data_IF_796644896990
#
_entry.id   IF_796644896990
#
_cell.length_a   1.000
_cell.length_b   1.000
_cell.length_c   1.000
_cell.angle_alpha   90.00
_cell.angle_beta   90.00
_cell.angle_gamma   90.00
#
_symmetry.space_group_name_H-M   'P 1'
#
loop_
_entity.id
_entity.type
_entity.pdbx_description
1 polymer ?
#
# COMPACT_ATOMS: atom_id res chain seq x y z
N UNK A 1 -37.73 53.33 -19.73
CA UNK A 1 -36.99 52.14 -20.86
C UNK A 1 -35.56 53.23 -20.94
N UNK A 2 -34.35 52.33 -20.92
CA UNK A 2 -32.86 52.83 -21.10
C UNK A 2 -32.22 54.14 -20.26
N UNK A 3 -31.10 53.81 -19.85
CA UNK A 3 -29.64 52.53 -19.92
C UNK A 3 -28.64 52.12 -18.61
N UNK A 4 -28.98 50.53 -18.96
CA UNK A 4 -28.22 49.95 -18.24
C UNK A 4 -26.89 49.91 -18.91
N UNK A 5 -25.63 50.57 -19.40
CA UNK A 5 -24.68 49.78 -19.65
C UNK A 5 -22.82 50.64 -19.03
N UNK A 6 -22.07 49.74 -18.90
CA UNK A 6 -20.76 50.42 -18.56
C UNK A 6 -20.71 49.88 -17.17
N UNK A 7 -19.92 48.97 -16.94
CA UNK A 7 -18.60 48.37 -17.30
C UNK A 7 -18.17 46.63 -17.43
N UNK A 8 -17.94 46.31 -18.63
CA UNK A 8 -17.36 45.21 -18.37
C UNK A 8 -15.97 44.98 -18.13
N UNK A 9 -15.72 44.36 -16.71
CA UNK A 9 -13.70 44.01 -16.55
C UNK A 9 -13.62 43.41 -15.10
N UNK A 10 -14.13 42.28 -14.95
CA UNK A 10 -12.89 41.34 -14.08
C UNK A 10 -13.77 39.75 -14.21
N UNK A 11 -13.57 39.20 -15.40
CA UNK A 11 -13.99 37.89 -15.97
C UNK A 11 -12.45 37.58 -15.51
N UNK A 12 -11.70 37.31 -14.30
CA UNK A 12 -10.15 36.92 -14.89
C UNK A 12 -9.96 36.76 -13.24
N UNK A 13 -9.33 35.41 -13.33
CA UNK A 13 -8.91 34.45 -12.09
C UNK A 13 -10.27 33.89 -11.20
N UNK A 14 -9.74 32.61 -11.51
CA UNK A 14 -8.93 31.68 -11.05
C UNK A 14 -9.59 30.61 -9.61
N UNK A 15 -9.38 29.92 -9.84
CA UNK A 15 -9.27 29.14 -8.30
C UNK A 15 -10.25 28.05 -7.66
N UNK A 16 -10.79 27.28 -8.48
CA UNK A 16 -10.61 25.86 -7.78
C UNK A 16 -10.46 24.76 -9.22
N UNK A 17 -9.50 24.52 -9.24
CA UNK A 17 -8.76 23.34 -9.89
C UNK A 17 -8.84 22.82 -8.26
N UNK A 18 -9.61 21.71 -8.26
CA UNK A 18 -9.56 20.78 -7.24
C UNK A 18 -7.81 20.10 -7.86
N UNK A 19 -6.97 20.25 -7.29
CA UNK A 19 -5.77 19.57 -7.37
C UNK A 19 -6.41 18.49 -7.11
N UNK A 20 -6.33 17.10 -7.73
CA UNK A 20 -6.13 15.67 -7.18
C UNK A 20 -5.26 15.86 -6.08
N UNK A 21 -5.90 15.82 -4.52
CA UNK A 21 -5.11 15.98 -3.35
C UNK A 21 -4.23 15.20 -3.97
N UNK A 22 -2.55 15.36 -3.94
CA UNK A 22 -1.92 14.46 -3.69
C UNK A 22 -1.55 13.13 -2.79
N UNK A 23 -2.46 11.97 -3.16
CA UNK A 23 -2.47 11.05 -1.59
C UNK A 23 -0.90 10.77 -2.08
N UNK A 24 0.09 11.43 -1.73
CA UNK A 24 1.33 10.57 -0.87
C UNK A 24 0.65 10.29 0.23
N UNK A 25 -0.23 9.39 0.71
CA UNK A 25 -0.24 8.97 1.98
C UNK A 25 1.41 8.50 2.81
N UNK A 26 1.65 9.82 3.03
CA UNK A 26 2.59 9.21 4.04
C UNK A 26 2.58 8.43 4.81
N UNK A 27 1.41 7.10 4.65
CA UNK A 27 1.05 6.32 5.43
C UNK A 27 1.89 5.09 6.04
N UNK A 28 2.92 4.96 7.13
CA UNK A 28 3.06 3.77 7.69
C UNK A 28 4.11 2.84 6.50
N UNK A 29 4.93 3.70 5.94
CA UNK A 29 5.74 2.70 5.23
C UNK A 29 6.53 1.84 6.20
N UNK A 30 6.60 1.74 7.59
CA UNK A 30 7.14 1.11 8.65
C UNK A 30 6.15 -0.39 8.86
N UNK A 31 5.34 -0.22 8.50
CA UNK A 31 4.23 -1.44 8.78
C UNK A 31 4.09 -2.02 7.83
N UNK A 32 3.81 -1.45 6.31
CA UNK A 32 2.71 -2.13 5.22
C UNK A 32 4.27 -2.40 4.24
N UNK A 33 3.92 -3.31 3.49
CA UNK A 33 4.71 -4.09 2.28
C UNK A 33 3.93 -3.84 1.28
N UNK A 34 5.07 -4.22 -0.36
CA UNK A 34 4.34 -4.26 -1.96
C UNK A 34 5.00 -5.93 -2.49
N UNK A 35 3.66 -6.34 -2.65
CA UNK A 35 4.05 -7.70 -3.47
C UNK A 35 5.12 -7.25 -4.43
N UNK A 36 6.18 -7.66 -4.72
CA UNK A 36 6.74 -7.62 -5.92
C UNK A 36 6.78 -9.47 -6.75
N UNK A 37 6.75 -10.37 -6.38
CA UNK A 37 6.45 -11.45 -6.64
C UNK A 37 6.09 -12.21 -6.11
N UNK A 38 5.01 -13.45 -6.38
CA UNK A 38 4.65 -14.57 -5.78
C UNK A 38 4.65 -15.95 -6.90
N UNK A 39 5.08 -16.88 -6.10
CA UNK A 39 5.18 -18.34 -7.01
C UNK A 39 5.48 -19.39 -6.08
N UNK A 40 4.97 -20.47 -6.31
CA UNK A 40 5.53 -21.51 -5.72
C UNK A 40 5.11 -21.57 -3.75
N UNK A 41 3.71 -20.72 -4.14
CA UNK A 41 3.47 -20.67 -2.10
C UNK A 41 4.14 -19.81 -1.45
N UNK A 42 5.40 -18.48 -2.31
CA UNK A 42 6.35 -17.51 -1.76
C UNK A 42 6.46 -16.41 -2.12
N UNK A 43 6.00 -15.06 -1.66
CA UNK A 43 5.62 -14.13 -1.77
C UNK A 43 6.98 -13.67 -1.14
N UNK A 44 7.64 -12.38 -2.14
CA UNK A 44 8.10 -11.56 -1.97
C UNK A 44 8.04 -10.14 -2.06
N UNK A 45 8.31 -9.65 -0.76
CA UNK A 45 7.43 -8.38 -0.45
C UNK A 45 8.58 -7.33 -0.42
N UNK A 46 8.43 -6.05 -0.77
CA UNK A 46 9.45 -5.00 -0.80
C UNK A 46 8.47 -3.75 0.51
N UNK A 47 9.47 -3.57 1.44
CA UNK A 47 9.14 -3.35 2.53
C UNK A 47 8.66 -3.70 4.10
N UNK A 48 7.65 -3.42 4.66
CA UNK A 48 7.74 -4.33 6.35
C UNK A 48 8.96 -4.24 6.87
N UNK A 49 9.55 -2.81 6.87
CA UNK A 49 10.40 -2.53 8.03
C UNK A 49 9.94 -3.23 9.46
N UNK A 50 11.51 -3.42 10.29
CA UNK A 50 11.09 -4.12 11.38
C UNK A 50 10.67 -5.06 11.67
N UNK A 51 9.70 -6.01 10.63
CA UNK A 51 9.61 -7.22 10.78
C UNK A 51 10.60 -8.34 11.11
N UNK A 52 10.21 -9.12 12.08
CA UNK A 52 10.62 -10.28 12.47
C UNK A 52 10.62 -11.72 11.59
N UNK A 53 11.36 -12.31 11.57
CA UNK A 53 11.48 -13.83 11.13
C UNK A 53 10.51 -14.64 12.01
N UNK A 54 9.48 -15.21 11.50
CA UNK A 54 8.68 -15.85 12.09
C UNK A 54 7.37 -14.96 12.35
N UNK A 55 6.96 -13.81 11.86
CA UNK A 55 5.80 -13.14 12.01
C UNK A 55 5.09 -12.98 11.48
N UNK A 56 3.88 -12.88 11.61
CA UNK A 56 2.55 -13.24 10.81
C UNK A 56 2.50 -12.23 9.86
N UNK A 57 1.88 -11.72 8.70
CA UNK A 57 1.62 -11.21 7.77
C UNK A 57 -0.02 -11.61 7.26
N UNK A 58 -0.51 -10.49 6.71
CA UNK A 58 -1.88 -10.95 6.18
C UNK A 58 -2.05 -9.71 5.01
N UNK A 59 -2.07 -10.44 3.71
CA UNK A 59 -1.97 -10.23 2.52
C UNK A 59 -3.76 -9.20 2.56
N UNK A 60 -3.84 -8.40 1.52
CA UNK A 60 -4.76 -7.45 1.19
C UNK A 60 -6.10 -8.43 1.01
N UNK A 61 -5.67 -9.64 -0.06
CA UNK A 61 -6.78 -10.84 -0.32
C UNK A 61 -7.14 -11.43 0.94
N UNK A 62 -6.73 -11.14 2.47
CA UNK A 62 -7.26 -12.26 3.52
C UNK A 62 -6.60 -13.34 3.66
N UNK A 63 -5.56 -13.61 2.42
CA UNK A 63 -4.68 -14.86 2.74
C UNK A 63 -3.33 -14.21 4.01
N UNK A 64 -2.94 -15.24 4.75
CA UNK A 64 -1.66 -15.24 5.75
C UNK A 64 -0.59 -15.57 5.05
N UNK A 65 0.48 -15.06 5.79
CA UNK A 65 1.60 -16.04 5.57
C UNK A 65 2.87 -15.74 6.72
N UNK A 66 3.97 -16.15 6.50
CA UNK A 66 4.78 -15.76 7.98
C UNK A 66 6.20 -15.32 7.17
N UNK A 67 6.55 -14.50 7.82
CA UNK A 67 7.91 -13.39 7.38
C UNK A 67 8.87 -14.88 7.46
N UNK A 68 9.64 -15.51 6.56
CA UNK A 68 10.70 -16.40 6.27
C UNK A 68 12.26 -16.16 6.96
N UNK A 69 12.48 -15.31 4.87
CA UNK A 69 13.75 -15.03 4.30
C UNK A 69 13.80 -13.41 4.63
N UNK A 70 14.94 -12.62 5.55
CA UNK A 70 14.51 -11.21 5.64
C UNK A 70 16.18 -10.86 5.00
N UNK A 71 16.05 -10.26 3.67
CA UNK A 71 16.80 -9.33 3.03
C UNK A 71 16.81 -7.82 3.10
N UNK A 72 17.88 -7.38 2.82
CA UNK A 72 18.21 -5.73 2.72
C UNK A 72 17.34 -5.02 1.98
N UNK A 73 16.44 -5.71 1.13
CA UNK A 73 15.31 -4.61 0.26
C UNK A 73 13.87 -5.75 0.15
N UNK A 74 14.03 -6.64 0.51
CA UNK A 74 13.09 -7.57 0.52
C UNK A 74 12.71 -8.77 1.35
N UNK A 75 11.39 -9.06 1.94
CA UNK A 75 10.91 -10.05 2.35
C UNK A 75 10.03 -11.31 1.78
N UNK A 76 10.99 -12.70 2.42
CA UNK A 76 10.25 -13.87 1.30
C UNK A 76 9.29 -14.26 2.42
N UNK A 77 8.05 -14.04 2.14
CA UNK A 77 6.63 -14.63 2.89
C UNK A 77 5.97 -16.11 2.28
N UNK A 78 5.80 -16.85 3.64
CA UNK A 78 5.46 -18.19 3.09
C UNK A 78 4.38 -17.94 3.11
N UNK A 79 3.59 -18.46 1.90
CA UNK A 79 1.80 -17.98 2.24
C UNK A 79 1.57 -19.21 2.60
N UNK A 80 -0.11 -19.34 3.60
CA UNK A 80 -0.50 -20.17 3.95
C UNK A 80 -2.15 -20.62 3.03
N UNK A 81 -2.40 -21.49 2.69
CA UNK A 81 -2.99 -21.77 1.43
C UNK A 81 -3.04 -21.87 0.05
N UNK A 82 -3.86 -20.72 -0.44
CA UNK A 82 -3.70 -21.02 -1.87
C UNK A 82 -2.94 -19.56 -2.02
N UNK A 83 -2.26 -19.14 -3.18
CA UNK A 83 -1.38 -18.13 -3.66
C UNK A 83 -1.83 -17.57 -4.70
N UNK A 84 -2.83 -18.26 -5.45
CA UNK A 84 -3.47 -17.74 -6.53
C UNK A 84 -4.59 -16.06 -6.54
N UNK A 85 -4.78 -16.33 -4.75
CA UNK A 85 -5.46 -14.73 -4.55
C UNK A 85 -4.62 -13.63 -4.55
N UNK A 86 -3.14 -13.83 -4.72
CA UNK A 86 -2.38 -12.75 -4.04
C UNK A 86 -1.57 -12.07 -5.46
N UNK A 87 -1.62 -10.80 -5.59
CA UNK A 87 -0.59 -10.23 -7.38
C UNK A 87 0.37 -9.52 -6.80
N UNK A 88 1.06 -9.29 -7.62
CA UNK A 88 2.22 -8.12 -7.67
C UNK A 88 1.32 -6.70 -7.51
N UNK A 89 1.68 -5.92 -6.74
CA UNK A 89 1.36 -4.86 -6.16
C UNK A 89 0.58 -4.30 -4.92
N UNK A 90 -0.16 -5.91 -4.34
CA UNK A 90 -0.77 -5.92 -3.76
C UNK A 90 0.27 -5.43 -2.54
N UNK A 91 -0.92 -5.06 -1.48
CA UNK A 91 -0.59 -4.86 -0.15
C UNK A 91 -0.52 -6.16 0.95
N UNK A 92 0.71 -5.54 1.90
CA UNK A 92 1.09 -6.43 2.91
C UNK A 92 1.08 -6.27 4.35
N UNK A 93 0.78 -6.65 5.10
CA UNK A 93 0.28 -5.82 6.44
C UNK A 93 0.74 -6.41 7.55
N UNK A 94 1.82 -6.02 8.40
CA UNK A 94 2.32 -6.81 9.38
C UNK A 94 1.10 -7.05 10.75
N UNK A 95 1.43 -8.42 11.57
CA UNK A 95 0.15 -8.41 12.53
C UNK A 95 0.49 -8.41 13.89
N UNK A 96 1.76 -7.99 13.89
CA UNK A 96 2.87 -8.25 15.50
C UNK A 96 2.32 -9.28 16.24
N UNK A 97 2.32 -10.33 15.64
CA UNK A 97 2.17 -11.86 16.33
C UNK A 97 2.76 -12.68 15.79
N UNK A 98 4.03 -12.94 16.44
CA UNK A 98 4.92 -13.69 15.94
C UNK A 98 4.60 -15.18 16.25
N UNK A 99 4.21 -16.36 15.19
CA UNK A 99 3.87 -17.33 15.28
C UNK A 99 5.14 -19.03 15.86
N UNK A 100 4.14 -18.88 16.62
CA UNK A 100 5.07 -19.68 17.64
C UNK A 100 4.70 -21.36 17.65
N UNK A 101 5.41 -22.08 16.90
CA UNK A 101 5.25 -23.69 17.34
C UNK A 101 6.01 -24.25 18.51
N UNK A 102 5.05 -24.25 19.37
CA UNK A 102 5.15 -25.16 20.86
C UNK A 102 5.34 -26.48 20.58
#
# INVERSE_FOLDING_TARGET
>A
MSQERDEVWNSTARGTAREPGNFYTNFQVDENGRVVSVGDGIARVYGLNEIQAGEMVEFTSGVKGIASNLENENVGIVVFGSDTAIKEGDLVKRTDSIVDVL
#
